data_IF_662353163942
#
_entry.id   IF_662353163942
#
_cell.length_a   1.000
_cell.length_b   1.000
_cell.length_c   1.000
_cell.angle_alpha   90.00
_cell.angle_beta   90.00
_cell.angle_gamma   90.00
#
_symmetry.space_group_name_H-M   'P 1'
#
loop_
_entity.id
_entity.type
_entity.pdbx_description
1 polymer ?
#
# COMPACT_ATOMS: atom_id res chain seq x y z
N UNK A 1 -9.62 3.29 27.79
CA UNK A 1 -9.97 2.75 26.46
C UNK A 1 -11.59 3.25 26.34
N UNK A 2 -11.59 3.27 24.86
CA UNK A 2 -13.07 3.99 24.25
C UNK A 2 -13.85 2.73 23.44
N UNK A 3 -15.16 3.07 23.36
CA UNK A 3 -16.11 2.09 22.80
C UNK A 3 -16.60 3.35 22.06
N UNK A 4 -16.71 3.19 20.57
CA UNK A 4 -17.63 4.02 19.70
C UNK A 4 -18.56 2.78 18.72
N UNK A 5 -19.48 3.34 18.93
CA UNK A 5 -20.34 2.65 17.75
C UNK A 5 -20.51 3.55 16.15
N UNK A 6 -19.98 2.62 15.89
CA UNK A 6 -19.74 2.77 14.05
C UNK A 6 -21.46 2.56 13.21
N UNK A 7 -21.12 3.32 12.31
CA UNK A 7 -22.76 2.79 11.56
C UNK A 7 -22.07 3.82 9.95
N UNK A 8 -21.96 2.60 8.92
CA UNK A 8 -21.67 2.73 7.33
C UNK A 8 -20.60 3.36 7.23
N UNK A 9 -19.19 3.03 8.23
CA UNK A 9 -17.83 3.65 7.96
C UNK A 9 -17.14 3.29 6.61
N UNK A 10 -17.18 4.52 6.01
CA UNK A 10 -16.32 4.13 4.72
C UNK A 10 -14.48 3.74 4.96
N UNK A 11 -14.22 2.10 4.37
CA UNK A 11 -12.52 1.96 4.91
C UNK A 11 -12.51 1.49 3.64
N UNK A 12 -10.88 1.40 3.49
CA UNK A 12 -9.96 0.69 2.15
C UNK A 12 -9.38 -0.03 2.88
N UNK A 13 -9.14 -1.39 2.67
CA UNK A 13 -8.20 -2.92 2.72
C UNK A 13 -7.17 -2.12 2.06
N UNK A 14 -5.74 -1.91 2.97
CA UNK A 14 -4.88 -1.63 2.66
C UNK A 14 -3.79 -2.81 2.37
N UNK A 15 -3.71 -3.87 3.09
CA UNK A 15 -3.14 -4.99 3.28
C UNK A 15 -4.48 -6.31 3.17
N UNK A 16 -3.93 -7.19 2.46
CA UNK A 16 -5.13 -8.23 2.66
C UNK A 16 -4.32 -9.74 3.13
N UNK A 17 -5.04 -10.41 3.23
CA UNK A 17 -4.26 -11.91 4.08
C UNK A 17 -4.00 -12.54 3.06
N UNK A 18 -3.25 -12.60 1.66
CA UNK A 18 -2.93 -12.96 0.88
C UNK A 18 -1.71 -12.38 0.40
N UNK A 19 -1.54 -11.53 1.09
CA UNK A 19 0.02 -10.33 1.07
C UNK A 19 0.29 -9.24 0.20
N UNK A 20 -1.28 -8.87 -0.53
CA UNK A 20 -1.31 -8.25 -1.39
C UNK A 20 -0.90 -6.79 -0.68
N UNK A 21 -0.30 -6.14 -1.25
CA UNK A 21 -0.45 -4.61 -0.29
C UNK A 21 -0.40 -3.30 -1.52
N UNK A 22 -1.60 -2.36 -1.25
CA UNK A 22 -2.16 -1.57 -2.05
C UNK A 22 -0.83 -0.21 -2.64
N UNK A 23 0.04 -0.16 -2.00
CA UNK A 23 1.26 0.99 -1.97
C UNK A 23 2.55 0.27 -2.09
N UNK A 24 2.59 -1.12 -2.34
CA UNK A 24 3.77 -2.28 -2.60
C UNK A 24 4.44 -1.48 -4.20
N UNK A 25 3.69 -1.27 -4.67
CA UNK A 25 4.21 -0.27 -6.34
C UNK A 25 4.67 0.90 -6.48
N UNK A 26 3.58 2.18 -5.44
CA UNK A 26 4.13 3.46 -5.15
C UNK A 26 5.37 3.88 -4.35
N UNK A 27 5.69 2.47 -3.63
CA UNK A 27 7.17 2.35 -2.77
C UNK A 27 8.05 2.09 -3.15
N UNK A 28 7.85 1.01 -4.75
CA UNK A 28 8.98 0.98 -5.39
C UNK A 28 9.57 1.94 -6.17
N UNK A 29 11.16 2.47 -5.17
CA UNK A 29 12.03 3.31 -6.06
C UNK A 29 12.32 2.96 -7.44
N UNK A 30 11.66 4.15 -7.98
CA UNK A 30 12.71 3.95 -9.44
C UNK A 30 13.35 3.87 -9.39
N UNK A 31 14.70 2.75 -9.91
CA UNK A 31 15.96 2.53 -10.04
C UNK A 31 15.78 3.23 -11.74
N UNK A 32 16.26 4.37 -11.65
CA UNK A 32 16.82 4.98 -13.01
C UNK A 32 17.96 4.33 -13.16
N UNK A 33 18.05 3.71 -14.40
CA UNK A 33 18.79 2.80 -14.99
C UNK A 33 20.07 3.10 -14.13
N UNK A 34 21.04 2.04 -14.32
CA UNK A 34 22.52 2.24 -14.31
C UNK A 34 22.52 2.54 -15.91
N UNK A 35 23.33 3.53 -16.39
CA UNK A 35 24.45 4.13 -17.82
C UNK A 35 24.12 2.78 -18.42
N UNK A 36 24.09 2.61 -19.71
CA UNK A 36 23.52 1.88 -20.91
C UNK A 36 25.98 1.71 -20.82
N UNK A 37 26.27 0.74 -20.82
CA UNK A 37 27.14 0.51 -21.31
C UNK A 37 28.08 0.19 -22.69
N UNK A 38 28.72 1.13 -23.02
CA UNK A 38 29.14 1.20 -24.37
C UNK A 38 27.65 1.27 -25.47
#
# INVERSE_FOLDING_TARGET
>A
MWKIDVVDFPAFIVVDDKGNDFFAETMKMIKIGTKPEN
#
